data_IF_570408826437
#
_entry.id   IF_570408826437
#
_cell.length_a   1.000
_cell.length_b   1.000
_cell.length_c   1.000
_cell.angle_alpha   90.00
_cell.angle_beta   90.00
_cell.angle_gamma   90.00
#
_symmetry.space_group_name_H-M   'P 1'
#
loop_
_entity.id
_entity.type
_entity.pdbx_description
1 polymer ?
#
# COMPACT_ATOMS: atom_id res chain seq x y z
N UNK A 1 3.20 -18.49 0.37
CA UNK A 1 2.67 -17.48 -0.52
C UNK A 1 1.38 -17.39 -0.95
N UNK A 2 0.80 -18.06 -1.63
CA UNK A 2 -0.81 -17.61 -2.07
C UNK A 2 -1.45 -16.87 -0.95
N UNK A 3 -1.22 -17.17 0.56
CA UNK A 3 -2.27 -16.59 0.93
C UNK A 3 -1.85 -15.30 1.00
N UNK A 4 -0.88 -14.48 1.75
CA UNK A 4 0.39 -13.69 1.57
C UNK A 4 -0.23 -12.76 -0.16
N UNK A 5 -0.18 -13.61 -1.46
CA UNK A 5 -1.20 -12.47 -2.77
C UNK A 5 -2.22 -12.15 -2.25
N UNK A 6 -3.32 -13.00 -1.76
CA UNK A 6 -4.84 -13.03 -1.28
C UNK A 6 -5.16 -11.90 -0.38
N UNK A 7 -4.02 -11.97 0.69
CA UNK A 7 -3.88 -10.91 1.35
C UNK A 7 -3.72 -9.42 0.81
N UNK A 8 -2.81 -9.57 0.26
CA UNK A 8 -2.09 -7.97 -0.48
C UNK A 8 -3.12 -7.53 -1.13
N UNK A 9 -3.91 -8.38 -2.20
CA UNK A 9 -5.01 -7.80 -3.04
C UNK A 9 -6.32 -7.16 -2.07
N UNK A 10 -6.11 -8.26 -1.38
CA UNK A 10 -7.59 -7.42 0.03
C UNK A 10 -7.31 -5.96 0.22
N UNK A 11 -6.08 -6.05 0.62
CA UNK A 11 -5.26 -5.21 1.19
C UNK A 11 -5.52 -3.82 0.20
N UNK A 12 -5.01 -3.80 -0.56
CA UNK A 12 -5.24 -2.80 -1.96
C UNK A 12 -6.63 -2.60 -2.37
N UNK A 13 -7.50 -3.27 -2.26
CA UNK A 13 -9.02 -3.15 -2.13
C UNK A 13 -9.40 -2.04 -1.17
N UNK A 14 -8.65 -2.30 0.05
CA UNK A 14 -9.29 -1.83 1.50
C UNK A 14 -8.43 0.35 1.11
N UNK A 15 -7.42 -0.12 0.72
CA UNK A 15 -6.52 1.67 0.02
C UNK A 15 -7.62 2.16 -0.65
N UNK A 16 -7.87 1.42 -1.80
CA UNK A 16 -8.95 2.30 -2.97
C UNK A 16 -10.16 2.69 -2.50
N UNK A 17 -10.64 1.62 -1.45
CA UNK A 17 -11.94 2.33 -1.10
C UNK A 17 -11.83 3.45 0.27
N UNK A 18 -10.82 3.11 1.36
CA UNK A 18 -10.79 4.24 1.93
C UNK A 18 -10.69 5.82 1.66
N UNK A 19 -9.54 6.33 0.75
CA UNK A 19 -10.87 7.71 0.82
C UNK A 19 -11.51 7.93 -0.06
N UNK A 20 -12.59 7.23 -0.97
CA UNK A 20 -13.72 7.33 -1.77
C UNK A 20 -14.70 6.88 -0.55
N UNK A 21 -14.34 6.65 0.77
CA UNK A 21 -15.78 6.15 1.43
C UNK A 21 -15.34 7.36 1.93
N UNK A 22 -14.56 8.01 2.57
CA UNK A 22 -14.15 9.02 3.75
C UNK A 22 -14.56 10.54 2.72
N UNK A 23 -14.40 10.22 1.55
CA UNK A 23 -14.85 11.95 0.67
C UNK A 23 -16.54 11.61 0.62
N UNK A 24 -17.07 10.20 -0.15
CA UNK A 24 -18.71 10.05 0.00
C UNK A 24 -19.71 11.03 1.01
N UNK A 25 -19.36 11.46 1.88
CA UNK A 25 -20.14 11.98 2.94
C UNK A 25 -20.51 13.37 2.49
N UNK A 26 -19.12 14.17 1.82
CA UNK A 26 -19.34 15.61 1.84
C UNK A 26 -20.28 15.91 0.45
N UNK A 27 -20.18 15.08 -0.91
CA UNK A 27 -20.69 15.63 -1.56
C UNK A 27 -20.95 13.88 -2.81
N UNK A 28 -22.31 14.16 -3.38
CA UNK A 28 -22.28 12.85 -4.35
C UNK A 28 -21.31 12.74 -5.53
N UNK A 29 -20.30 13.43 -5.64
CA UNK A 29 -19.49 13.46 -6.84
C UNK A 29 -18.44 12.57 -7.34
N UNK A 30 -18.24 12.04 -8.18
CA UNK A 30 -17.38 10.42 -8.77
C UNK A 30 -16.21 11.09 -9.56
N UNK A 31 -16.08 12.47 -9.25
CA UNK A 31 -14.73 13.17 -9.66
C UNK A 31 -13.36 12.69 -9.42
N UNK A 32 -12.56 12.65 -10.20
CA UNK A 32 -11.11 12.13 -9.33
C UNK A 32 -10.76 12.38 -7.97
N UNK A 33 -10.23 11.67 -6.73
CA UNK A 33 -9.73 12.43 -5.17
C UNK A 33 -9.26 13.24 -5.26
N UNK A 34 -8.41 13.77 -6.42
CA UNK A 34 -7.66 15.04 -6.23
C UNK A 34 -8.00 16.24 -6.51
N UNK A 35 -9.25 16.27 -7.35
CA UNK A 35 -10.33 17.41 -7.87
C UNK A 35 -10.85 17.38 -6.76
N UNK A 36 -11.43 16.50 -6.02
CA UNK A 36 -12.51 16.51 -5.06
C UNK A 36 -12.08 17.77 -3.85
N UNK A 37 -10.68 17.05 -3.38
CA UNK A 37 -9.67 18.22 -2.49
C UNK A 37 -9.33 18.91 -2.54
N UNK A 38 -9.39 19.65 -4.31
CA UNK A 38 -8.78 20.10 -4.40
C UNK A 38 -10.36 21.61 -4.08
N UNK A 39 -11.50 20.98 -4.56
CA UNK A 39 -12.85 21.79 -5.06
C UNK A 39 -13.06 22.12 -3.34
N UNK A 40 -12.91 21.26 -2.11
CA UNK A 40 -13.90 21.38 -1.09
C UNK A 40 -12.75 21.49 0.17
N UNK A 41 -12.46 22.60 0.60
CA UNK A 41 -11.97 22.74 1.74
C UNK A 41 -12.06 22.14 3.11
N UNK A 42 -13.73 22.16 3.42
CA UNK A 42 -14.10 20.87 4.82
C UNK A 42 -13.31 19.59 4.46
N UNK A 43 -12.70 18.61 3.32
CA UNK A 43 -12.66 17.32 3.31
C UNK A 43 -10.95 17.25 4.47
N UNK A 44 -11.26 16.93 5.93
CA UNK A 44 -9.82 16.12 6.29
C UNK A 44 -8.72 16.11 5.39
N UNK A 45 -7.46 17.15 5.77
CA UNK A 45 -6.48 16.94 5.43
C UNK A 45 -5.80 15.41 5.09
N UNK A 46 -6.22 14.35 6.39
CA UNK A 46 -5.26 12.82 6.25
C UNK A 46 -6.32 12.00 4.77
N UNK A 47 -7.59 12.67 4.91
CA UNK A 47 -8.12 11.83 3.14
C UNK A 47 -6.81 12.15 2.23
N UNK A 48 -6.42 12.90 1.70
CA UNK A 48 -5.36 13.36 0.40
C UNK A 48 -4.11 12.60 1.41
N UNK A 49 -3.88 13.09 2.25
CA UNK A 49 -2.44 12.04 2.99
C UNK A 49 -3.01 10.21 2.69
N UNK A 50 -3.98 9.91 3.04
CA UNK A 50 -4.49 8.21 2.67
C UNK A 50 -4.67 7.79 0.99
N UNK A 51 -5.21 9.05 0.37
CA UNK A 51 -4.52 8.80 -1.06
C UNK A 51 -3.75 8.58 -1.90
N UNK A 52 -2.78 9.86 -1.10
CA UNK A 52 -1.03 9.39 -1.45
C UNK A 52 -0.57 8.27 -1.22
N UNK A 53 -0.92 7.64 0.18
CA UNK A 53 -0.13 6.24 0.71
C UNK A 53 -0.99 5.34 -0.41
N UNK A 54 -1.68 5.39 -1.11
CA UNK A 54 -2.60 4.25 -1.96
C UNK A 54 -1.85 4.53 -3.22
N UNK A 55 -1.50 5.71 -3.83
CA UNK A 55 -0.78 5.45 -4.77
C UNK A 55 1.37 4.94 -4.11
N UNK A 56 1.53 5.21 -3.44
CA UNK A 56 2.59 4.60 -3.19
C UNK A 56 2.77 3.11 -2.90
N UNK A 57 1.33 2.18 -2.40
CA UNK A 57 0.96 1.18 -2.74
C UNK A 57 1.03 0.33 -3.65
N UNK A 58 -0.02 1.08 -4.62
CA UNK A 58 0.62 0.77 -6.09
C UNK A 58 1.43 0.88 -7.20
N UNK A 59 2.50 2.08 -6.95
CA UNK A 59 3.94 1.71 -7.02
C UNK A 59 4.20 0.56 -7.24
N UNK A 60 4.73 -0.16 -6.10
CA UNK A 60 5.42 -1.38 -5.20
C UNK A 60 4.70 -2.40 -5.77
N UNK A 61 2.98 -2.31 -5.91
CA UNK A 61 2.69 -3.82 -6.32
C UNK A 61 3.42 -4.55 -7.53
N UNK A 62 3.49 -3.84 -8.73
CA UNK A 62 4.09 -4.68 -9.76
C UNK A 62 5.01 -6.00 -9.66
N UNK A 63 6.09 -5.02 -8.47
CA UNK A 63 7.46 -5.36 -8.08
C UNK A 63 6.80 -6.49 -6.68
N UNK A 64 6.21 -6.14 -6.49
CA UNK A 64 5.40 -7.67 -5.34
C UNK A 64 4.77 -9.01 -5.92
N UNK A 65 4.10 -8.26 -6.84
CA UNK A 65 3.18 -9.74 -7.34
C UNK A 65 3.94 -10.22 -8.67
N UNK A 66 5.67 -9.25 -9.20
CA UNK A 66 6.14 -10.61 -9.82
C UNK A 66 7.02 -11.00 -8.88
N UNK A 67 7.32 -10.90 -8.09
CA UNK A 67 8.08 -11.78 -6.93
C UNK A 67 7.70 -12.81 -6.57
N UNK A 68 6.02 -12.48 -6.18
CA UNK A 68 5.19 -13.35 -5.45
C UNK A 68 4.94 -14.63 -6.45
N UNK A 69 4.59 -14.38 -7.37
CA UNK A 69 4.34 -14.87 -8.68
C UNK A 69 5.93 -16.01 -9.14
N UNK A 70 6.50 -15.26 -9.13
CA UNK A 70 7.88 -16.02 -9.50
C UNK A 70 8.26 -17.06 -8.19
N UNK A 71 8.12 -16.80 -6.64
CA UNK A 71 8.06 -17.16 -5.59
C UNK A 71 7.05 -18.87 -5.79
N UNK A 72 6.40 -18.80 -6.22
CA UNK A 72 5.04 -19.98 -6.02
C UNK A 72 5.23 -20.59 -7.50
N UNK A 73 5.62 -20.13 -8.28
CA UNK A 73 6.19 -20.85 -9.97
C UNK A 73 7.50 -21.64 -9.79
N UNK A 74 8.40 -20.91 -9.00
CA UNK A 74 9.75 -21.66 -8.92
C UNK A 74 9.87 -22.85 -7.95
N UNK A 75 8.50 -22.20 -6.83
CA UNK A 75 9.05 -23.34 -5.34
C UNK A 75 9.77 -22.64 -4.52
N UNK A 76 9.91 -21.50 -4.08
CA UNK A 76 10.86 -20.70 -3.36
C UNK A 76 9.99 -19.94 -2.29
N UNK A 77 10.49 -20.74 -0.62
CA UNK A 77 9.67 -19.46 0.05
C UNK A 77 9.74 -18.49 0.19
N UNK A 78 9.17 -17.07 -0.11
CA UNK A 78 9.80 -15.68 0.40
C UNK A 78 8.20 -15.41 0.99
N UNK A 79 7.54 -16.50 1.86
CA UNK A 79 6.25 -15.51 2.71
C UNK A 79 6.89 -15.03 3.55
N UNK A 80 7.72 -15.33 4.56
CA UNK A 80 8.44 -14.19 5.51
C UNK A 80 8.40 -12.74 4.67
N UNK A 81 8.74 -12.75 3.91
CA UNK A 81 8.98 -11.22 3.37
C UNK A 81 8.50 -10.78 2.92
N UNK A 82 7.40 -11.80 2.47
CA UNK A 82 5.91 -11.38 2.01
C UNK A 82 4.86 -10.60 2.86
N UNK A 83 5.08 -11.47 3.77
CA UNK A 83 4.27 -11.30 5.03
C UNK A 83 4.85 -9.56 6.09
N UNK A 84 6.36 -9.65 5.66
CA UNK A 84 6.47 -8.24 6.67
C UNK A 84 6.13 -7.28 5.60
N UNK A 85 6.39 -7.40 4.13
CA UNK A 85 5.90 -6.75 3.57
C UNK A 85 4.34 -6.11 3.74
N UNK A 86 3.66 -6.54 3.79
CA UNK A 86 2.32 -6.25 4.30
C UNK A 86 1.80 -5.70 5.91
N UNK A 87 2.61 -6.02 6.85
CA UNK A 87 2.69 -5.58 7.89
C UNK A 87 3.31 -3.72 7.91
N UNK A 88 4.34 -3.72 7.00
CA UNK A 88 5.01 -2.25 6.85
C UNK A 88 4.18 -1.32 5.80
N UNK A 89 3.16 -2.14 5.25
CA UNK A 89 2.08 -1.24 4.22
C UNK A 89 1.12 -0.71 4.63
N UNK A 90 0.61 -2.27 6.02
CA UNK A 90 -0.64 -1.12 6.77
C UNK A 90 0.11 0.15 7.84
N UNK A 91 1.25 -0.35 8.04
CA UNK A 91 1.69 0.50 9.31
C UNK A 91 2.12 1.77 8.60
N UNK A 92 2.60 1.92 7.44
CA UNK A 92 2.98 2.96 6.67
C UNK A 92 1.39 4.09 6.49
N UNK A 93 0.62 3.13 5.81
CA UNK A 93 -1.09 3.93 6.15
C UNK A 93 -0.78 4.68 7.11
N UNK A 94 -0.74 4.40 8.36
CA UNK A 94 -1.12 4.79 9.26
C UNK A 94 -0.19 6.33 9.87
N UNK A 95 0.91 6.27 9.75
CA UNK A 95 1.88 6.96 10.07
C UNK A 95 1.94 7.79 8.96
N UNK A 96 1.47 7.48 7.68
CA UNK A 96 1.30 8.48 6.79
C UNK A 96 -0.08 9.66 6.69
N UNK A 97 -1.28 9.03 6.89
CA UNK A 97 -2.87 9.49 7.77
C UNK A 97 -2.23 10.36 8.71
N UNK A 98 -1.56 10.10 9.89
CA UNK A 98 -0.85 10.76 11.22
C UNK A 98 -0.30 11.75 10.96
N UNK A 99 0.72 12.07 9.48
CA UNK A 99 1.66 12.83 9.27
C UNK A 99 3.34 12.53 10.61
N UNK A 100 3.31 11.37 10.95
CA UNK A 100 4.82 11.00 11.69
C UNK A 100 5.87 10.68 11.04
N UNK A 101 6.51 11.56 11.44
CA UNK A 101 7.43 12.19 10.34
C UNK A 101 9.05 11.55 11.31
N UNK A 102 9.78 10.90 11.33
CA UNK A 102 10.46 10.23 10.62
C UNK A 102 9.99 8.84 10.14
N UNK A 103 8.91 8.46 11.21
CA UNK A 103 8.98 6.61 10.79
C UNK A 103 8.09 6.34 9.79
N UNK A 104 7.08 6.99 9.24
CA UNK A 104 6.19 7.23 7.59
C UNK A 104 7.71 6.01 6.88
N UNK A 105 9.08 6.94 6.22
CA UNK A 105 9.80 7.00 5.88
C UNK A 105 10.79 5.42 6.09
N UNK A 106 11.10 5.34 7.47
CA UNK A 106 11.21 3.81 7.71
C UNK A 106 10.93 2.94 7.52
N UNK A 107 8.82 2.61 7.66
CA UNK A 107 8.33 1.99 7.47
C UNK A 107 8.41 1.70 5.64
N UNK A 108 8.41 2.78 5.24
CA UNK A 108 8.65 2.38 3.57
C UNK A 108 9.78 1.32 3.12
N UNK A 109 11.07 2.55 3.53
CA UNK A 109 12.39 1.84 3.74
C UNK A 109 12.84 0.30 3.80
N UNK A 110 11.85 0.06 5.51
CA UNK A 110 11.91 -1.74 5.12
C UNK A 110 11.00 -1.89 4.61
N UNK A 111 9.87 -1.79 3.98
CA UNK A 111 8.97 -2.48 2.75
C UNK A 111 9.73 -2.84 1.29
N UNK A 112 10.86 -1.82 0.89
CA UNK A 112 11.72 -1.86 -0.14
C UNK A 112 12.66 -2.83 -0.06
N UNK A 113 13.50 -3.27 1.52
CA UNK A 113 13.84 -4.00 1.83
C UNK A 113 13.24 -5.40 1.26
N UNK A 114 11.99 -5.50 1.95
CA UNK A 114 11.73 -6.86 1.95
C UNK A 114 11.48 -6.98 0.36
N UNK A 115 11.15 -6.04 -0.73
CA UNK A 115 10.98 -6.77 -1.87
C UNK A 115 12.39 -7.19 -2.60
N UNK A 116 13.42 -6.09 -1.85
CA UNK A 116 14.95 -6.73 -2.61
C UNK A 116 15.06 -7.82 -1.76
N UNK A 117 14.83 -8.23 -0.78
CA UNK A 117 15.18 -9.84 -0.15
C UNK A 117 14.41 -10.89 -0.81
N UNK A 118 13.04 -10.55 -1.11
CA UNK A 118 12.27 -11.09 -1.78
C UNK A 118 12.83 -12.04 -3.27
N UNK A 119 13.13 -10.78 -4.44
CA UNK A 119 14.26 -11.06 -5.40
C UNK A 119 15.45 -11.76 -5.12
N UNK A 120 16.20 -11.47 -4.04
CA UNK A 120 17.22 -12.19 -3.45
C UNK A 120 17.28 -13.40 -3.66
N UNK A 121 16.28 -14.13 -2.72
CA UNK A 121 15.66 -15.32 -2.52
C UNK A 121 15.40 -15.97 -3.52
N UNK A 122 15.05 -15.33 -5.04
CA UNK A 122 14.34 -15.83 -6.29
C UNK A 122 15.85 -16.76 -6.71
N UNK A 123 17.07 -16.27 -6.47
CA UNK A 123 18.19 -16.17 -7.68
C UNK A 123 19.31 -16.91 -6.49
N UNK A 124 18.61 -17.60 -5.15
CA UNK A 124 19.24 -18.36 -4.41
C UNK A 124 18.87 -19.40 -4.66
#
# INVERSE_FOLDING_TARGET
MIYIVLSTMLLYFIHLALPKILTFKNHRDFSPIQVRLDKDPNIPSYVGRIHSATKNLQESLPVFFACAVLSIVTNVDSTSYGLAWIILRVIYLFLYAYKLNPYRTIAWLGSVICLILMALNLIQ
#
